data_IF_971628184487
#
_entry.id   IF_971628184487
#
_cell.length_a   1.000
_cell.length_b   1.000
_cell.length_c   1.000
_cell.angle_alpha   90.00
_cell.angle_beta   90.00
_cell.angle_gamma   90.00
#
_symmetry.space_group_name_H-M   'P 1'
#
loop_
_entity.id
_entity.type
_entity.pdbx_description
1 polymer ?
#
# COMPACT_ATOMS: atom_id res chain seq x y z
N UNK A 1 0.43 -4.38 -18.49
CA UNK A 1 0.32 -3.63 -17.41
C UNK A 1 1.12 -2.34 -17.78
N UNK A 2 0.88 -1.03 -17.58
CA UNK A 2 1.81 -0.15 -17.99
C UNK A 2 3.18 0.02 -16.68
N UNK A 3 4.00 0.44 -16.37
CA UNK A 3 5.07 0.97 -15.90
C UNK A 3 4.92 1.74 -14.35
N UNK A 4 3.29 2.38 -14.74
CA UNK A 4 2.83 2.83 -13.54
C UNK A 4 1.95 1.99 -12.69
N UNK A 5 1.24 1.18 -13.36
CA UNK A 5 0.72 0.21 -12.49
C UNK A 5 1.53 -0.59 -11.48
N UNK A 6 2.29 -1.48 -12.65
CA UNK A 6 3.54 -2.18 -12.03
C UNK A 6 3.89 -1.47 -10.76
N UNK A 7 4.32 0.05 -10.90
CA UNK A 7 5.36 0.57 -9.68
C UNK A 7 4.27 0.79 -8.47
N UNK A 8 2.99 0.87 -8.57
CA UNK A 8 1.67 0.89 -7.54
C UNK A 8 1.57 -0.19 -7.13
N UNK A 9 1.50 -1.50 -7.82
CA UNK A 9 0.93 -2.72 -7.41
C UNK A 9 1.83 -2.98 -6.21
N UNK A 10 3.10 -2.77 -7.30
CA UNK A 10 4.54 -3.18 -6.25
C UNK A 10 4.73 -2.13 -4.82
N UNK A 11 4.61 -0.89 -4.85
CA UNK A 11 4.81 -0.34 -3.51
C UNK A 11 3.18 -0.72 -2.30
N UNK A 12 2.19 -0.74 -3.13
CA UNK A 12 0.69 -1.20 -2.07
C UNK A 12 1.49 -2.69 -1.67
N UNK A 13 1.73 -3.55 -2.24
CA UNK A 13 2.45 -4.94 -1.56
C UNK A 13 3.39 -4.96 -0.52
N UNK A 14 4.63 -3.51 -0.52
CA UNK A 14 5.43 -3.27 0.19
C UNK A 14 4.97 -2.81 1.62
N UNK A 15 4.35 -1.71 1.24
CA UNK A 15 3.94 -0.82 2.51
C UNK A 15 2.61 -2.03 3.02
N UNK A 16 1.71 -2.51 2.49
CA UNK A 16 1.03 -3.71 3.27
C UNK A 16 2.33 -4.66 4.11
N UNK A 17 2.89 -4.77 3.39
CA UNK A 17 4.37 -6.06 4.28
C UNK A 17 4.78 -5.41 5.28
N UNK A 18 5.27 -3.71 5.11
CA UNK A 18 5.86 -2.96 6.73
C UNK A 18 5.14 -2.54 7.24
N UNK A 19 3.37 -2.36 7.24
CA UNK A 19 2.30 -2.54 7.99
C UNK A 19 2.29 -3.59 8.73
N UNK A 20 2.38 -4.55 7.93
CA UNK A 20 1.85 -5.75 9.13
C UNK A 20 3.10 -6.09 9.78
N UNK A 21 4.50 -5.79 9.18
CA UNK A 21 5.83 -5.95 10.36
C UNK A 21 5.67 -5.02 11.90
N UNK A 22 4.68 -3.37 11.26
CA UNK A 22 4.95 -2.47 12.44
C UNK A 22 4.32 -2.95 13.18
N UNK A 23 3.25 -3.71 13.05
CA UNK A 23 2.28 -3.93 13.56
C UNK A 23 2.50 -4.95 14.53
N UNK A 24 3.39 -6.14 14.02
CA UNK A 24 3.86 -7.35 14.94
C UNK A 24 5.13 -6.94 15.77
N UNK A 25 5.48 -5.75 15.39
CA UNK A 25 6.35 -5.19 16.19
C UNK A 25 6.37 -4.21 17.47
N UNK A 26 4.50 -3.50 17.48
CA UNK A 26 4.66 -2.92 18.42
C UNK A 26 4.91 -1.50 18.36
N UNK A 27 4.97 -1.24 17.02
CA UNK A 27 5.65 0.16 16.27
C UNK A 27 4.29 0.99 15.83
N UNK A 28 3.11 1.26 16.98
CA UNK A 28 2.45 2.12 16.02
C UNK A 28 2.25 3.15 15.73
N UNK A 29 3.47 3.95 15.80
CA UNK A 29 3.58 5.20 15.11
C UNK A 29 3.81 4.93 13.51
N UNK A 30 4.63 3.99 12.88
CA UNK A 30 5.11 3.42 12.00
C UNK A 30 3.97 2.60 11.49
N UNK A 31 3.12 2.03 11.68
CA UNK A 31 1.94 1.40 11.67
C UNK A 31 1.07 2.69 11.27
N UNK A 32 0.76 3.69 12.07
CA UNK A 32 -0.23 4.44 11.06
C UNK A 32 0.24 5.22 9.79
N UNK A 33 1.65 5.25 9.87
CA UNK A 33 1.94 5.84 8.70
C UNK A 33 1.71 5.48 7.34
N UNK A 34 2.43 3.73 7.12
CA UNK A 34 2.39 2.59 6.68
C UNK A 34 1.15 2.88 5.80
N UNK A 35 -0.38 3.05 7.16
CA UNK A 35 -1.75 3.03 7.05
C UNK A 35 -1.99 3.85 6.06
N UNK A 36 -1.41 4.83 6.33
CA UNK A 36 -1.93 6.40 5.52
C UNK A 36 -0.75 6.33 4.23
N UNK A 37 0.25 5.79 4.06
CA UNK A 37 0.45 5.53 2.80
C UNK A 37 -0.46 4.35 1.90
N UNK A 38 -0.45 3.36 2.62
CA UNK A 38 -1.70 2.35 1.82
C UNK A 38 -3.14 2.76 1.31
N UNK A 39 -3.53 3.70 2.22
CA UNK A 39 -5.04 4.18 1.67
C UNK A 39 -4.73 5.37 0.37
N UNK A 40 -3.36 6.25 0.16
CA UNK A 40 -3.57 6.89 -0.81
C UNK A 40 -2.76 6.36 -1.99
N UNK A 41 -1.98 5.49 -1.87
CA UNK A 41 -2.01 4.41 -2.83
C UNK A 41 -3.37 3.25 -3.10
N UNK A 42 -3.80 3.42 -2.51
CA UNK A 42 -5.15 3.07 -3.24
C UNK A 42 -6.00 3.61 -3.98
N UNK A 43 -5.92 5.01 -3.22
CA UNK A 43 -6.91 6.27 -3.95
C UNK A 43 -5.88 6.33 -5.18
N UNK A 44 -4.61 6.67 -5.28
CA UNK A 44 -4.19 6.78 -6.71
C UNK A 44 -4.11 5.74 -7.87
N UNK A 45 -4.46 4.32 -7.36
CA UNK A 45 -4.52 3.10 -8.05
C UNK A 45 -6.13 3.23 -8.46
N UNK A 46 -7.08 3.61 -7.92
CA UNK A 46 -8.36 3.95 -8.64
C UNK A 46 -8.60 5.18 -9.09
N UNK A 47 -8.26 6.62 -9.23
CA UNK A 47 -7.91 7.35 -10.13
C UNK A 47 -6.97 7.04 -11.44
N UNK A 48 -6.49 5.62 -10.89
CA UNK A 48 -5.40 5.57 -12.84
C UNK A 48 -6.41 4.19 -13.21
N UNK A 49 -7.50 3.89 -12.34
CA UNK A 49 -8.27 2.86 -12.98
C UNK A 49 -7.22 1.22 -12.70
N UNK A 50 -6.24 1.44 -12.04
CA UNK A 50 -5.69 0.16 -11.61
C UNK A 50 -5.96 -0.52 -10.44
N UNK A 51 -6.81 -1.83 -11.37
CA UNK A 51 -7.43 -3.14 -10.04
C UNK A 51 -6.44 -3.07 -9.34
N UNK A 52 -6.93 -3.19 -7.92
CA UNK A 52 -6.01 -3.30 -6.34
C UNK A 52 -6.95 -4.74 -6.16
N UNK A 53 -6.66 -5.78 -6.50
CA UNK A 53 -7.29 -7.31 -6.35
C UNK A 53 -7.34 -7.53 -4.97
N UNK A 54 -9.11 -7.22 -4.52
CA UNK A 54 -9.59 -7.80 -3.23
C UNK A 54 -9.90 -9.53 -3.11
N UNK A 55 -8.45 -10.20 -2.87
CA UNK A 55 -8.34 -11.12 -2.59
C UNK A 55 -8.23 -12.00 -1.22
#
# INVERSE_FOLDING_TARGET
MDAFTAGILQRIESTRSDLDHARRTGDDHLADVELAELEDLHRLAAEHGVPIDAH
#
